data_IF_954568723256
#
_entry.id   IF_954568723256
#
_cell.length_a   1.000
_cell.length_b   1.000
_cell.length_c   1.000
_cell.angle_alpha   90.00
_cell.angle_beta   90.00
_cell.angle_gamma   90.00
#
_symmetry.space_group_name_H-M   'P 1'
#
loop_
_entity.id
_entity.type
_entity.pdbx_description
1 polymer ?
#
# COMPACT_ATOMS: atom_id res chain seq x y z
N UNK A 1 9.83 -9.63 -8.90
CA UNK A 1 9.82 -9.94 -10.27
C UNK A 1 8.92 -8.82 -10.94
N UNK A 2 7.58 -8.31 -10.41
CA UNK A 2 7.13 -6.89 -11.12
C UNK A 2 7.32 -5.55 -11.14
N UNK A 3 7.85 -5.32 -9.70
CA UNK A 3 8.36 -3.80 -9.62
C UNK A 3 9.83 -4.12 -10.39
N UNK A 4 10.61 -4.92 -10.15
CA UNK A 4 11.85 -5.02 -10.87
C UNK A 4 11.57 -4.73 -12.61
N UNK A 5 10.75 -5.58 -12.89
CA UNK A 5 10.02 -5.70 -14.55
C UNK A 5 9.54 -4.03 -15.02
N UNK A 6 8.48 -3.65 -13.80
CA UNK A 6 8.06 -2.18 -14.01
C UNK A 6 8.84 -1.03 -14.04
N UNK A 7 9.93 -1.29 -13.24
CA UNK A 7 11.24 -0.35 -13.53
C UNK A 7 11.62 -0.36 -14.57
N UNK A 8 12.56 -1.59 -14.99
CA UNK A 8 13.18 -1.35 -16.42
C UNK A 8 12.26 -1.27 -17.67
N UNK A 9 10.97 -1.41 -17.51
CA UNK A 9 10.16 -0.66 -18.61
C UNK A 9 9.89 0.83 -18.54
N UNK A 10 9.98 1.40 -17.25
CA UNK A 10 9.82 2.92 -17.47
C UNK A 10 11.54 3.31 -18.18
N UNK A 11 12.18 2.64 -17.95
CA UNK A 11 13.81 3.23 -18.39
C UNK A 11 13.90 3.25 -20.09
N UNK A 12 13.64 1.78 -20.27
CA UNK A 12 13.18 1.04 -21.38
C UNK A 12 12.15 2.45 -22.32
N UNK A 13 11.28 2.34 -22.02
CA UNK A 13 10.28 3.80 -22.43
C UNK A 13 10.14 5.13 -22.60
N UNK A 14 11.72 5.44 -22.20
CA UNK A 14 12.22 7.04 -22.18
C UNK A 14 11.28 7.79 -20.36
N UNK A 15 10.80 7.30 -19.61
CA UNK A 15 9.91 7.82 -18.87
C UNK A 15 11.04 8.67 -17.74
N UNK A 16 12.02 7.61 -17.49
CA UNK A 16 12.79 8.07 -16.38
C UNK A 16 14.09 7.35 -17.32
N UNK A 17 15.27 8.03 -16.50
CA UNK A 17 16.52 6.82 -16.50
C UNK A 17 16.79 6.31 -15.44
N UNK A 18 17.78 5.61 -16.09
CA UNK A 18 18.19 4.64 -15.45
C UNK A 18 19.12 5.14 -13.87
N UNK A 19 18.91 4.69 -12.82
CA UNK A 19 18.95 5.04 -11.59
C UNK A 19 18.20 6.17 -11.16
N UNK A 20 17.02 6.88 -11.82
CA UNK A 20 16.03 7.54 -11.01
C UNK A 20 15.04 7.36 -10.33
N UNK A 21 14.77 7.72 -9.20
CA UNK A 21 13.74 7.18 -8.22
C UNK A 21 12.55 6.86 -9.18
N UNK A 22 11.65 6.19 -8.02
CA UNK A 22 9.96 5.59 -8.63
C UNK A 22 9.48 5.83 -7.24
N UNK A 23 8.27 6.09 -6.56
CA UNK A 23 7.05 5.62 -5.71
C UNK A 23 6.97 4.30 -6.18
N UNK A 24 6.29 4.01 -5.49
CA UNK A 24 5.54 2.64 -6.00
C UNK A 24 4.34 2.45 -4.86
N UNK A 25 2.84 1.98 -5.26
CA UNK A 25 1.67 2.77 -4.64
C UNK A 25 1.16 1.09 -4.55
N UNK A 26 1.03 0.36 -3.59
CA UNK A 26 0.30 -0.61 -3.82
C UNK A 26 -1.34 -1.18 -2.82
N UNK A 27 -2.12 -1.30 -3.30
CA UNK A 27 -3.68 -1.61 -2.77
C UNK A 27 -3.16 -2.96 -1.82
N UNK A 28 -3.45 -2.89 -0.28
CA UNK A 28 -2.76 -3.47 0.69
C UNK A 28 -3.45 -3.95 1.66
N UNK A 29 -4.05 -5.56 1.76
CA UNK A 29 -4.50 -6.00 2.95
C UNK A 29 -3.11 -6.63 3.25
N UNK A 30 -3.31 -7.94 3.30
CA UNK A 30 -2.11 -9.07 4.27
C UNK A 30 -0.28 -8.61 3.98
N UNK A 31 -0.53 -7.28 2.96
CA UNK A 31 1.24 -6.86 3.19
C UNK A 31 2.17 -7.77 2.23
N UNK A 32 1.55 -8.64 1.32
CA UNK A 32 2.24 -9.71 0.87
C UNK A 32 3.37 -8.66 -0.59
N UNK A 33 1.99 -8.29 -1.10
CA UNK A 33 2.67 -7.42 -2.36
C UNK A 33 3.46 -6.23 -2.03
N UNK A 34 3.27 -5.46 -1.35
CA UNK A 34 4.44 -4.63 -0.64
C UNK A 34 5.51 -4.85 -0.22
N UNK A 35 5.42 -5.89 0.32
CA UNK A 35 7.06 -6.90 0.70
C UNK A 35 7.86 -6.93 -0.23
N UNK A 36 7.02 -7.47 -1.51
CA UNK A 36 8.20 -7.48 -2.49
C UNK A 36 8.37 -6.34 -3.26
N UNK A 37 7.82 -5.58 -2.97
CA UNK A 37 8.18 -4.16 -3.71
C UNK A 37 9.49 -3.52 -3.02
N UNK A 38 9.29 -3.58 -1.22
CA UNK A 38 10.40 -3.60 -0.44
C UNK A 38 11.67 -4.28 -0.80
N UNK A 39 11.59 -5.56 -0.84
CA UNK A 39 12.76 -6.61 -1.14
C UNK A 39 13.07 -5.91 -2.79
N UNK A 40 12.56 -5.96 -3.66
CA UNK A 40 13.17 -4.84 -4.96
C UNK A 40 13.89 -3.80 -4.48
N UNK A 41 13.41 -2.60 -3.74
CA UNK A 41 14.27 -1.65 -3.39
C UNK A 41 15.77 -2.47 -2.23
N UNK A 42 15.57 -3.05 -1.82
CA UNK A 42 16.73 -4.03 -1.34
C UNK A 42 17.83 -4.23 -2.33
N UNK A 43 17.54 -5.28 -3.38
CA UNK A 43 17.84 -5.27 -4.63
C UNK A 43 18.05 -4.63 -5.46
N UNK A 44 18.04 -3.29 -5.21
CA UNK A 44 19.05 -2.42 -5.89
C UNK A 44 17.85 -1.57 -6.58
N UNK A 45 16.71 -1.81 -6.89
CA UNK A 45 15.31 -0.81 -7.43
C UNK A 45 15.02 0.64 -6.69
N UNK A 46 15.82 1.68 -7.37
CA UNK A 46 15.51 3.08 -6.42
C UNK A 46 14.37 3.85 -6.07
N UNK A 47 13.58 2.93 -5.13
CA UNK A 47 11.92 3.45 -4.80
C UNK A 47 12.82 4.78 -4.00
N UNK A 48 11.78 5.31 -4.00
CA UNK A 48 12.03 6.95 -3.33
C UNK A 48 10.81 6.99 -1.91
N UNK A 49 9.55 6.16 -3.02
CA UNK A 49 8.66 5.85 -1.33
C UNK A 49 7.76 4.67 -1.76
N UNK A 50 7.76 3.89 -0.65
CA UNK A 50 6.41 2.83 -0.38
C UNK A 50 4.81 3.54 -0.20
N UNK A 51 3.79 3.44 -1.13
CA UNK A 51 2.56 3.96 -0.79
C UNK A 51 1.84 2.57 -0.27
N UNK A 52 1.43 2.37 0.70
CA UNK A 52 0.44 1.16 1.54
C UNK A 52 -0.85 2.05 1.22
N UNK A 53 -1.36 1.82 0.78
CA UNK A 53 -2.79 2.16 0.31
C UNK A 53 -3.84 1.09 0.80
N UNK A 54 -4.77 1.96 1.74
CA UNK A 54 -5.71 0.80 2.58
C UNK A 54 -7.22 1.39 1.95
N UNK A 55 -8.49 0.61 2.32
CA UNK A 55 -9.71 0.57 2.13
C UNK A 55 -10.20 1.38 3.85
N UNK A 56 -11.42 1.23 3.89
CA UNK A 56 -12.05 1.88 5.10
C UNK A 56 -10.96 1.03 6.50
N UNK A 57 -10.93 0.11 6.14
CA UNK A 57 -9.55 -1.00 6.78
C UNK A 57 -9.07 -0.32 7.34
N UNK A 58 -8.57 1.24 7.53
CA UNK A 58 -7.75 1.46 7.43
C UNK A 58 -6.29 1.48 8.43
N UNK A 59 -6.26 -0.23 9.04
CA UNK A 59 -5.13 -0.48 10.16
C UNK A 59 -4.10 -0.07 9.86
N UNK A 60 -3.23 -0.63 8.81
CA UNK A 60 -2.13 -0.18 8.16
C UNK A 60 -1.93 0.89 8.14
N UNK A 61 -2.76 1.69 7.48
CA UNK A 61 -2.68 3.48 7.36
C UNK A 61 -2.40 4.71 8.96
N UNK A 62 -3.02 4.05 9.67
CA UNK A 62 -2.99 4.49 11.29
C UNK A 62 -1.19 4.05 11.54
N UNK A 63 -1.09 2.59 11.47
CA UNK A 63 0.13 2.29 11.72
C UNK A 63 1.49 3.20 11.63
N UNK A 64 1.56 2.83 10.23
CA UNK A 64 2.22 3.62 9.11
C UNK A 64 2.36 5.48 10.02
N UNK A 65 1.27 6.11 10.42
CA UNK A 65 1.10 7.30 10.52
C UNK A 65 1.83 7.44 12.71
N UNK A 66 1.07 6.50 13.00
CA UNK A 66 1.41 6.29 14.38
C UNK A 66 3.00 6.06 14.91
N UNK A 67 2.70 4.59 14.47
CA UNK A 67 4.00 3.26 14.83
C UNK A 67 3.08 2.30 15.73
N UNK A 68 1.65 2.37 16.03
CA UNK A 68 0.83 1.70 16.59
C UNK A 68 -0.21 0.84 16.26
N UNK A 69 -0.15 -0.26 15.91
CA UNK A 69 -0.75 -1.57 15.64
C UNK A 69 -1.71 -2.10 16.39
N UNK A 70 -3.01 -1.46 16.30
CA UNK A 70 -4.37 -1.72 16.75
C UNK A 70 -5.92 -2.40 15.86
N UNK A 71 -5.84 -3.58 16.23
CA UNK A 71 -7.17 -4.46 15.73
C UNK A 71 -8.28 -4.23 16.67
N UNK A 72 -8.44 -3.58 17.71
CA UNK A 72 -9.40 -2.85 18.69
C UNK A 72 -10.09 -1.93 17.66
N UNK A 73 -11.10 -2.00 16.53
CA UNK A 73 -11.80 -1.43 15.77
C UNK A 73 -12.61 -2.05 15.00
N UNK A 74 -13.59 -1.21 14.39
CA UNK A 74 -15.08 -1.73 13.61
C UNK A 74 -14.40 -2.53 12.57
N UNK A 75 -14.82 -3.33 12.12
CA UNK A 75 -14.52 -4.08 10.58
C UNK A 75 -15.53 -4.12 9.71
N UNK A 76 -15.42 -3.24 8.27
CA UNK A 76 -16.05 -3.08 7.77
C UNK A 76 -15.91 -3.84 6.19
N UNK A 77 -17.02 -4.08 5.88
CA UNK A 77 -17.45 -4.97 4.31
C UNK A 77 -17.22 -3.98 3.10
N UNK A 78 -15.96 -3.74 2.17
CA UNK A 78 -16.40 -2.51 1.28
C UNK A 78 -16.46 -3.58 -0.06
N UNK A 79 -16.00 -3.03 -1.31
CA UNK A 79 -16.17 -3.02 -2.39
C UNK A 79 -14.61 -3.45 -2.71
N UNK A 80 -13.78 -3.36 -2.24
CA UNK A 80 -12.83 -4.33 -2.40
C UNK A 80 -12.31 -5.28 -1.32
N UNK A 81 -12.51 -6.47 -1.35
CA UNK A 81 -12.60 -7.45 -0.49
C UNK A 81 -11.56 -7.59 0.24
N UNK A 82 -10.48 -7.95 -0.64
CA UNK A 82 -8.62 -8.56 -0.52
C UNK A 82 -8.12 -7.92 0.26
N UNK A 83 -8.78 -6.12 0.48
CA UNK A 83 -8.44 -5.46 1.79
C UNK A 83 -9.18 -5.70 2.92
N UNK A 84 -10.28 -5.99 2.68
CA UNK A 84 -10.76 -6.28 4.37
C UNK A 84 -10.71 -6.73 5.18
N UNK A 85 -9.36 -6.56 6.03
CA UNK A 85 -8.44 -7.31 6.87
C UNK A 85 -8.43 -6.28 8.42
N UNK A 86 -8.11 -6.90 9.01
CA UNK A 86 -7.70 -6.19 10.49
C UNK A 86 -6.23 -6.72 11.04
N UNK A 87 -5.58 -7.75 10.47
CA UNK A 87 -4.44 -8.29 10.86
C UNK A 87 -3.76 -8.76 9.76
N UNK A 88 -2.89 -7.87 9.41
CA UNK A 88 -2.18 -8.08 7.90
C UNK A 88 -1.01 -8.85 8.20
N UNK A 89 -1.50 -10.23 7.50
CA UNK A 89 0.00 -11.10 8.14
C UNK A 89 1.35 -11.13 7.97
N UNK A 90 1.67 -10.77 6.51
CA UNK A 90 3.03 -10.13 6.86
C UNK A 90 4.17 -8.90 6.75
N UNK A 91 3.11 -8.34 7.60
CA UNK A 91 3.20 -7.33 8.28
C UNK A 91 4.79 -7.03 9.30
N UNK A 92 4.58 -8.15 10.02
CA UNK A 92 5.90 -8.62 10.78
C UNK A 92 7.08 -9.23 10.21
N UNK A 93 7.22 -9.70 8.39
CA UNK A 93 8.16 -9.97 8.37
C UNK A 93 9.05 -8.34 7.56
N UNK A 94 8.50 -7.47 7.60
CA UNK A 94 8.89 -6.04 7.29
C UNK A 94 9.63 -5.49 8.99
N UNK A 95 8.60 -5.64 9.78
CA UNK A 95 9.34 -5.48 10.86
C UNK A 95 10.66 -6.76 11.54
N UNK A 96 10.55 -7.30 11.28
CA UNK A 96 11.75 -8.11 11.59
C UNK A 96 12.76 -7.59 11.05
N UNK A 97 12.90 -7.07 9.52
CA UNK A 97 13.85 -6.33 8.62
C UNK A 97 14.44 -4.94 9.18
N UNK A 98 13.40 -4.10 9.67
CA UNK A 98 13.51 -3.18 10.22
C UNK A 98 13.95 -2.75 11.55
N UNK A 99 14.01 -4.37 12.56
CA UNK A 99 14.10 -4.68 13.46
C UNK A 99 15.62 -5.06 13.62
N UNK A 100 16.38 -5.08 12.93
CA UNK A 100 18.07 -5.39 12.38
C UNK A 100 18.01 -7.19 12.47
N UNK A 101 16.54 -7.84 11.95
CA UNK A 101 16.53 -9.05 12.46
C UNK A 101 16.43 -9.72 13.32
N UNK A 102 16.36 -9.07 14.52
CA UNK A 102 15.65 -9.51 15.68
C UNK A 102 14.54 -10.32 16.20
N UNK A 103 14.34 -11.29 16.07
CA UNK A 103 13.28 -12.36 16.37
C UNK A 103 12.84 -12.20 17.94
N UNK A 104 13.37 -11.37 18.74
CA UNK A 104 12.78 -11.50 20.05
C UNK A 104 12.09 -10.65 20.66
N UNK A 105 12.50 -9.15 19.74
CA UNK A 105 11.34 -8.36 19.31
C UNK A 105 10.30 -8.13 18.49
N UNK A 106 10.35 -9.28 17.32
CA UNK A 106 9.05 -9.15 17.18
C UNK A 106 8.17 -10.42 18.10
N UNK A 107 8.63 -11.74 18.66
CA UNK A 107 8.06 -12.32 19.01
C UNK A 107 6.80 -11.36 20.28
N UNK A 108 7.75 -10.26 21.11
CA UNK A 108 7.28 -9.06 22.01
C UNK A 108 6.03 -8.59 21.13
N UNK A 109 5.76 -8.02 19.82
CA UNK A 109 4.97 -7.45 19.50
C UNK A 109 4.08 -8.60 19.21
N UNK A 110 4.42 -9.81 18.67
CA UNK A 110 2.91 -11.06 17.99
C UNK A 110 2.57 -10.92 19.46
N UNK A 111 2.77 -11.51 20.65
CA UNK A 111 2.58 -11.70 21.75
C UNK A 111 1.75 -10.71 22.77
N UNK A 112 2.20 -9.47 22.06
CA UNK A 112 1.85 -8.45 22.42
C UNK A 112 0.17 -8.43 21.68
N UNK A 113 0.25 -8.20 20.14
CA UNK A 113 -1.00 -8.42 19.42
C UNK A 113 -2.13 -9.39 19.77
N UNK A 114 -1.71 -10.44 20.28
CA UNK A 114 -2.55 -11.13 20.71
C UNK A 114 -3.48 -11.35 22.34
N UNK A 115 -2.10 -10.64 23.15
CA UNK A 115 -3.09 -10.85 24.20
C UNK A 115 -3.86 -9.34 24.13
N UNK A 116 -3.34 -7.91 24.01
CA UNK A 116 -3.92 -6.60 24.09
C UNK A 116 -4.62 -6.28 22.73
N UNK A 117 -4.44 -7.11 21.65
CA UNK A 117 -5.08 -6.69 20.56
C UNK A 117 -4.02 -5.29 19.83
N UNK A 118 -2.93 -5.03 20.37
CA UNK A 118 -2.55 -4.25 20.02
C UNK A 118 -1.00 -4.28 19.98
N UNK A 119 0.21 -3.22 19.55
CA UNK A 119 1.24 -3.40 19.61
C UNK A 119 1.73 -1.64 19.50
N UNK A 120 3.10 -1.74 20.09
CA UNK A 120 3.36 -0.11 19.49
C UNK A 120 5.06 -0.68 19.06
N UNK A 121 5.12 -0.20 18.20
CA UNK A 121 6.80 -0.49 17.58
C UNK A 121 7.93 0.73 18.41
N UNK A 122 9.25 0.28 18.39
CA UNK A 122 10.71 0.37 18.84
C UNK A 122 10.57 1.97 17.72
N UNK A 123 11.44 3.02 18.15
CA UNK A 123 12.19 3.85 17.77
C UNK A 123 12.71 3.48 16.51
N UNK A 124 13.64 2.52 16.88
CA UNK A 124 14.36 1.52 15.85
C UNK A 124 13.46 1.74 14.30
N UNK A 125 12.30 0.74 14.64
CA UNK A 125 11.60 0.29 13.99
C UNK A 125 10.62 1.69 13.04
N UNK A 126 10.51 2.29 13.92
CA UNK A 126 9.67 3.80 13.57
C UNK A 126 10.48 4.49 12.51
N UNK A 127 11.75 4.36 12.71
CA UNK A 127 12.51 5.38 11.65
C UNK A 127 13.06 4.96 10.57
N UNK A 128 12.73 3.07 10.48
CA UNK A 128 12.91 1.97 9.22
C UNK A 128 12.00 2.22 8.72
N UNK A 129 10.67 2.36 8.97
CA UNK A 129 9.23 3.17 8.13
C UNK A 129 8.93 4.33 7.83
N UNK A 130 10.15 5.68 7.23
CA UNK A 130 10.31 6.62 6.99
C UNK A 130 9.86 6.34 5.35
N UNK A 131 10.42 5.71 4.99
CA UNK A 131 10.32 5.14 3.62
C UNK A 131 8.59 4.71 3.39
N UNK A 132 8.09 4.45 4.21
CA UNK A 132 6.69 4.07 3.74
C UNK A 132 5.90 5.30 4.12
N UNK A 133 4.39 5.68 3.77
CA UNK A 133 3.54 6.00 3.71
C UNK A 133 2.25 5.55 3.36
N UNK A 134 0.83 5.65 4.49
CA UNK A 134 0.18 5.16 4.79
C UNK A 134 -0.86 5.84 4.40
N UNK A 135 -2.23 6.03 3.40
CA UNK A 135 -3.18 6.57 3.03
C UNK A 135 -4.12 5.36 2.78
N UNK A 136 -6.07 5.88 2.59
CA UNK A 136 -6.57 5.04 2.21
C UNK A 136 -7.80 5.67 1.85
N UNK A 137 -8.92 5.17 1.19
CA UNK A 137 -9.80 5.61 1.12
C UNK A 137 -11.29 5.06 0.51
N UNK A 138 -12.22 5.62 1.17
CA UNK A 138 -13.57 5.30 1.36
C UNK A 138 -14.60 4.56 0.24
N UNK A 139 -15.23 3.97 0.07
CA UNK A 139 -15.69 3.37 -0.69
C UNK A 139 -16.24 4.61 -2.02
N UNK A 140 -17.18 5.26 -1.45
CA UNK A 140 -17.29 6.53 -2.00
C UNK A 140 -16.55 7.03 -3.22
N UNK A 141 -15.25 7.73 -2.40
CA UNK A 141 -14.06 8.02 -2.85
C UNK A 141 -13.32 6.43 -4.20
N UNK A 142 -13.33 5.33 -3.91
CA UNK A 142 -12.96 4.69 -4.77
C UNK A 142 -14.05 4.73 -5.82
N UNK A 143 -15.46 4.88 -5.62
CA UNK A 143 -16.43 4.82 -6.84
C UNK A 143 -15.99 5.82 -8.06
N UNK A 144 -15.68 6.80 -7.39
CA UNK A 144 -15.44 8.05 -7.87
C UNK A 144 -13.66 8.28 -8.55
N UNK A 145 -13.27 7.56 -8.16
CA UNK A 145 -12.03 7.60 -8.72
C UNK A 145 -11.61 6.49 -9.82
N UNK A 146 -12.88 5.10 -10.11
CA UNK A 146 -13.04 4.62 -11.38
C UNK A 146 -13.70 5.43 -12.24
N UNK A 147 -15.23 6.06 -11.79
CA UNK A 147 -15.66 7.00 -12.66
C UNK A 147 -14.77 8.03 -13.46
N UNK A 148 -14.14 8.91 -12.82
CA UNK A 148 -12.88 9.46 -13.05
C UNK A 148 -11.99 9.46 -14.58
N UNK A 149 -11.48 7.92 -13.89
CA UNK A 149 -10.13 7.34 -14.80
C UNK A 149 -11.06 6.88 -16.03
N UNK A 150 -12.26 6.24 -15.86
CA UNK A 150 -12.68 5.85 -16.94
C UNK A 150 -13.00 6.92 -18.11
N UNK A 151 -13.80 8.29 -17.99
CA UNK A 151 -14.36 9.22 -18.63
C UNK A 151 -13.08 10.01 -19.23
N UNK A 152 -12.06 10.13 -17.80
CA UNK A 152 -10.84 11.19 -18.69
C UNK A 152 -9.67 10.28 -19.46
N UNK A 153 -9.34 9.21 -19.05
CA UNK A 153 -8.43 8.24 -19.67
C UNK A 153 -9.01 7.07 -20.73
N UNK A 154 -10.49 6.20 -20.47
CA UNK A 154 -11.20 5.56 -21.07
C UNK A 154 -10.02 4.60 -20.47
N UNK A 155 -9.91 4.33 -19.36
CA UNK A 155 -9.19 2.88 -18.49
C UNK A 155 -10.52 2.84 -17.39
N UNK A 156 -10.29 1.46 -17.68
CA UNK A 156 -11.09 0.66 -16.61
C UNK A 156 -10.90 0.07 -14.96
N UNK A 157 -10.53 0.82 -14.25
CA UNK A 157 -9.77 0.28 -13.19
C UNK A 157 -11.21 -0.52 -11.99
N UNK A 158 -10.05 -1.90 -12.02
CA UNK A 158 -10.95 -2.75 -10.81
C UNK A 158 -10.89 -1.83 -9.18
N UNK A 159 -11.59 -2.12 -8.79
CA UNK A 159 -12.02 -1.34 -6.79
C UNK A 159 -10.35 -1.68 -6.57
N UNK A 160 -9.62 -2.26 -6.51
CA UNK A 160 -8.39 -2.27 -5.56
C UNK A 160 -7.16 -1.38 -6.05
N UNK A 161 -7.53 -1.35 -7.24
CA UNK A 161 -6.39 -0.60 -8.22
C UNK A 161 -7.22 0.79 -7.90
N UNK A 162 -8.29 1.37 -7.83
CA UNK A 162 -8.63 2.67 -8.07
C UNK A 162 -8.78 3.02 -5.84
N UNK A 163 -8.39 2.19 -5.39
CA UNK A 163 -7.92 2.41 -3.53
C UNK A 163 -6.80 3.63 -3.87
N UNK A 164 -5.83 2.59 -4.66
CA UNK A 164 -4.71 3.03 -4.90
C UNK A 164 -4.15 4.11 -5.25
N UNK A 165 -4.88 4.05 -6.38
CA UNK A 165 -4.68 5.28 -7.23
C UNK A 165 -5.25 6.82 -6.75
N UNK A 166 -6.73 6.32 -6.27
CA UNK A 166 -7.00 7.57 -5.00
C UNK A 166 -6.20 8.30 -3.77
N UNK A 167 -5.19 6.95 -3.23
CA UNK A 167 -4.20 7.35 -2.05
C UNK A 167 -3.14 8.28 -2.90
N UNK A 168 -2.62 7.88 -4.41
CA UNK A 168 -1.97 8.11 -5.09
C UNK A 168 -2.31 9.59 -5.03
N UNK A 169 -3.70 9.93 -5.85
CA UNK A 169 -3.68 11.66 -5.69
C UNK A 169 -3.39 12.16 -4.58
N UNK A 170 -3.86 12.05 -3.06
CA UNK A 170 -3.74 12.67 -2.09
C UNK A 170 -2.54 12.43 -1.86
N UNK A 171 -1.37 11.97 -1.83
CA UNK A 171 -0.51 11.88 -1.16
C UNK A 171 0.68 12.43 -2.57
N UNK A 172 -0.03 13.02 -3.67
CA UNK A 172 0.79 13.60 -4.57
C UNK A 172 0.45 15.52 -4.18
N UNK A 173 -1.15 15.71 -3.82
CA UNK A 173 -1.48 16.65 -3.50
C UNK A 173 -0.82 17.07 -1.84
N UNK A 174 -0.93 16.42 -1.16
CA UNK A 174 -0.20 16.80 0.23
C UNK A 174 1.11 16.85 0.35
N UNK A 175 1.79 16.24 -0.75
CA UNK A 175 3.45 16.37 -0.63
C UNK A 175 3.80 17.26 -1.41
N UNK A 176 3.41 17.41 -2.34
CA UNK A 176 3.67 17.98 -3.99
C UNK A 176 4.77 17.09 -4.78
N UNK A 177 5.06 15.92 -4.37
CA UNK A 177 5.91 15.09 -4.92
C UNK A 177 5.58 14.73 -6.10
N UNK A 178 6.38 14.95 -7.48
CA UNK A 178 6.02 14.66 -8.74
C UNK A 178 7.06 13.54 -8.94
N UNK A 179 7.25 12.61 -8.22
CA UNK A 179 8.58 11.07 -8.62
C UNK A 179 7.79 10.43 -9.34
N UNK A 180 8.23 10.28 -10.31
CA UNK A 180 7.30 8.75 -11.21
C UNK A 180 6.82 8.06 -10.66
N UNK A 181 5.87 7.16 -10.61
CA UNK A 181 5.13 6.57 -9.50
C UNK A 181 4.84 5.35 -10.52
N UNK A 182 4.59 4.31 -10.01
CA UNK A 182 4.22 2.53 -9.97
C UNK A 182 2.86 2.45 -9.42
N UNK A 183 1.89 2.68 -9.84
CA UNK A 183 0.52 1.55 -9.19
C UNK A 183 0.29 0.23 -9.53
N UNK A 184 0.46 -0.39 -8.46
CA UNK A 184 0.36 -1.70 -8.74
C UNK A 184 -1.56 -2.20 -8.81
N UNK A 185 -1.39 -2.55 -10.17
CA UNK A 185 -3.01 -2.92 -11.13
C UNK A 185 -3.21 -4.34 -10.46
N UNK A 186 -3.57 -4.65 -9.28
CA UNK A 186 -3.77 -6.19 -8.48
C UNK A 186 -4.98 -7.06 -8.92
N UNK A 187 -6.12 -6.73 -9.70
CA UNK A 187 -7.03 -7.64 -9.99
C UNK A 187 -7.51 -7.40 -11.50
N UNK A 188 -8.55 -7.61 -12.39
CA UNK A 188 -9.53 -7.08 -13.32
C UNK A 188 -10.84 -6.27 -12.87
N UNK A 189 -11.21 -5.27 -13.72
CA UNK A 189 -12.15 -4.83 -13.48
C UNK A 189 -13.34 -5.40 -13.78
N UNK A 190 -13.16 -6.97 -14.34
CA UNK A 190 -14.32 -7.85 -14.46
C UNK A 190 -14.69 -8.69 -13.12
N UNK A 191 -13.28 -8.70 -12.10
CA UNK A 191 -13.93 -9.54 -11.03
C UNK A 191 -14.89 -8.97 -10.16
N UNK A 192 -14.96 -7.75 -10.31
CA UNK A 192 -15.93 -6.59 -9.18
C UNK A 192 -16.89 -6.05 -10.33
N UNK A 193 -17.51 -6.64 -11.32
CA UNK A 193 -18.34 -5.85 -12.31
C UNK A 193 -19.57 -5.56 -12.09
N UNK A 194 -20.12 -5.85 -10.97
CA UNK A 194 -21.20 -4.81 -10.17
C UNK A 194 -21.06 -3.50 -9.67
N UNK A 195 -19.64 -3.82 -8.66
CA UNK A 195 -19.27 -2.33 -8.23
C UNK A 195 -18.72 -1.36 -9.42
N UNK A 196 -18.11 -1.58 -10.63
CA UNK A 196 -17.43 -1.08 -11.30
C UNK A 196 -18.65 -0.87 -12.35
N UNK A 197 -19.18 -1.18 -12.62
CA UNK A 197 -20.30 -1.35 -13.57
C UNK A 197 -21.41 0.55 -12.80
N UNK A 198 -21.68 0.09 -11.64
CA UNK A 198 -22.29 1.34 -10.75
C UNK A 198 -21.29 2.35 -10.77
N UNK A 199 -20.14 2.60 -10.83
CA UNK A 199 -19.08 3.95 -10.68
C UNK A 199 -18.77 4.52 -12.08
N UNK A 200 -19.25 3.87 -12.93
CA UNK A 200 -19.04 4.51 -14.19
C UNK A 200 -20.60 4.75 -15.06
#
# INVERSE_FOLDING_TARGET
AYYVYGYVKLVERGVIADGDKVNIVVPTGNFGNILAAYYAGKMGIPVNRFICASNKNKVLTDFFETGVYDTNREFYLTNSPSMDILISSNLERLLYHLAGNDGGEIRRLMDQLESDKRYQVSDVIRKGMESFYGGFATVDETNAAIGKMYRDNGYLMDTHTAVAYKVYEDYAKETGDDTPTLIASTASAYKFADSVAHAI
#
